data_IF_341251077286
#
_entry.id   IF_341251077286
#
_cell.length_a   1.000
_cell.length_b   1.000
_cell.length_c   1.000
_cell.angle_alpha   90.00
_cell.angle_beta   90.00
_cell.angle_gamma   90.00
#
_symmetry.space_group_name_H-M   'P 1'
#
loop_
_entity.id
_entity.type
_entity.pdbx_description
1 polymer ?
#
# COMPACT_ATOMS: atom_id res chain seq x y z
N UNK A 1 4.35 -40.72 23.90
CA UNK A 1 5.62 -40.34 24.62
C UNK A 1 6.76 -40.95 23.61
N UNK A 2 7.18 -40.14 22.48
CA UNK A 2 7.73 -40.12 21.79
C UNK A 2 8.78 -38.09 21.46
N UNK A 3 9.70 -37.78 22.30
CA UNK A 3 10.08 -36.71 21.91
C UNK A 3 11.22 -36.98 20.71
N UNK A 4 10.68 -35.95 19.68
CA UNK A 4 12.15 -36.30 18.46
C UNK A 4 13.52 -35.03 19.19
N UNK A 5 14.21 -35.98 18.78
CA UNK A 5 15.75 -35.54 19.10
C UNK A 5 16.16 -34.30 18.89
N UNK A 6 15.95 -33.08 19.51
CA UNK A 6 17.77 -31.50 18.75
C UNK A 6 17.00 -31.53 17.61
N UNK A 7 16.90 -30.81 17.50
CA UNK A 7 17.12 -29.65 16.58
C UNK A 7 17.40 -28.91 17.67
N UNK A 8 18.95 -28.07 17.46
CA UNK A 8 19.14 -26.88 17.83
C UNK A 8 18.90 -25.64 16.96
N UNK A 9 17.56 -24.87 18.11
CA UNK A 9 17.43 -23.91 17.21
C UNK A 9 18.85 -22.99 17.35
N UNK A 10 19.19 -22.86 15.92
CA UNK A 10 20.10 -21.15 15.87
C UNK A 10 19.52 -20.19 15.95
N UNK A 11 19.83 -19.23 17.18
CA UNK A 11 19.22 -17.80 16.94
C UNK A 11 20.00 -17.09 15.45
N UNK A 12 18.75 -17.09 15.36
CA UNK A 12 19.49 -15.77 14.02
C UNK A 12 19.78 -14.84 14.69
N UNK A 13 20.57 -14.61 15.24
CA UNK A 13 21.86 -13.37 15.74
C UNK A 13 20.98 -12.41 13.96
N UNK A 14 19.97 -11.60 14.53
CA UNK A 14 19.36 -10.19 13.78
C UNK A 14 20.50 -9.47 13.77
N UNK A 15 21.59 -9.18 13.52
CA UNK A 15 22.68 -8.29 13.83
C UNK A 15 21.68 -6.96 13.04
N UNK A 16 22.08 -5.98 14.53
CA UNK A 16 21.59 -4.47 14.30
C UNK A 16 20.82 -3.84 13.25
N UNK A 17 19.12 -4.70 13.22
CA UNK A 17 18.32 -4.14 12.80
C UNK A 17 17.62 -3.12 13.78
N UNK A 18 17.96 -1.68 14.25
CA UNK A 18 16.95 -0.70 14.41
C UNK A 18 15.90 -0.82 13.75
N UNK A 19 14.47 -0.65 14.26
CA UNK A 19 13.70 -0.38 13.56
C UNK A 19 13.42 0.76 13.37
N UNK A 20 13.15 1.18 12.02
CA UNK A 20 13.10 2.72 11.61
C UNK A 20 12.03 3.10 12.49
N UNK A 21 12.21 3.41 13.77
CA UNK A 21 11.01 4.43 14.40
C UNK A 21 10.81 5.91 13.50
N UNK A 22 9.80 5.78 12.56
CA UNK A 22 9.37 7.29 11.84
C UNK A 22 10.06 8.40 13.11
N UNK A 23 10.25 9.61 12.81
CA UNK A 23 10.98 10.73 13.30
C UNK A 23 9.58 11.78 12.92
N UNK A 24 8.44 11.07 13.96
CA UNK A 24 7.08 11.66 14.30
C UNK A 24 5.87 12.08 13.33
N UNK A 25 4.71 11.44 13.33
CA UNK A 25 3.51 12.47 12.53
C UNK A 25 3.35 11.99 11.38
N UNK A 26 3.74 10.91 10.97
CA UNK A 26 3.58 9.92 9.53
C UNK A 26 3.16 8.69 10.22
N UNK A 27 2.24 8.66 9.03
CA UNK A 27 1.13 7.14 9.20
C UNK A 27 1.51 6.07 7.85
N UNK A 28 1.31 4.96 8.35
CA UNK A 28 1.65 4.04 7.33
C UNK A 28 0.47 3.83 6.62
N UNK A 29 0.18 3.87 5.55
CA UNK A 29 -1.69 4.08 4.51
C UNK A 29 -1.07 2.69 3.49
N UNK A 30 -2.15 1.86 3.93
CA UNK A 30 -2.53 0.56 3.31
C UNK A 30 -3.50 0.56 2.24
N UNK A 31 -3.56 0.52 1.04
CA UNK A 31 -4.28 0.54 -0.37
C UNK A 31 -4.36 -0.59 -0.89
N UNK A 32 -5.95 -1.34 -1.18
CA UNK A 32 -6.36 -2.49 -1.67
C UNK A 32 -5.52 -3.87 -1.25
N UNK A 33 -5.56 -4.58 -2.30
CA UNK A 33 -4.63 -5.49 -1.95
C UNK A 33 -5.35 -6.56 -2.27
N UNK A 34 -4.86 -7.76 -2.11
CA UNK A 34 -5.80 -9.16 -2.65
C UNK A 34 -5.87 -10.15 -0.83
N UNK A 35 -7.12 -10.39 -0.23
CA UNK A 35 -7.75 -11.31 0.34
C UNK A 35 -9.44 -11.71 0.09
N UNK A 36 -9.15 -12.79 -0.42
CA UNK A 36 -8.67 -13.31 -1.06
C UNK A 36 -8.30 -12.80 -2.80
N UNK A 37 -9.74 -12.01 -2.87
CA UNK A 37 -9.75 -11.71 -4.68
C UNK A 37 -9.18 -9.66 -3.95
N UNK A 38 -9.42 -8.87 -5.09
CA UNK A 38 -8.95 -7.52 -5.10
C UNK A 38 -10.21 -7.17 -3.93
N UNK A 39 -9.57 -6.16 -3.10
CA UNK A 39 -10.33 -5.27 -2.03
C UNK A 39 -10.66 -3.73 -2.32
N UNK A 40 -11.16 -3.12 -1.05
CA UNK A 40 -11.14 -1.80 -1.68
C UNK A 40 -10.76 -0.84 -0.50
N UNK A 41 -10.11 -1.99 0.71
CA UNK A 41 -9.78 -0.94 2.08
C UNK A 41 -9.05 -0.38 2.02
N UNK A 42 -9.15 0.56 2.59
CA UNK A 42 -8.06 1.63 3.06
C UNK A 42 -7.62 1.65 4.64
N UNK A 43 -6.23 1.11 5.09
CA UNK A 43 -6.10 1.53 6.25
C UNK A 43 -4.76 2.32 6.67
N UNK A 44 -4.96 2.96 7.63
CA UNK A 44 -3.99 3.45 8.36
C UNK A 44 -3.31 2.73 9.57
N UNK A 45 -1.80 2.77 9.85
CA UNK A 45 -1.57 2.99 11.39
C UNK A 45 -0.51 4.00 11.46
N UNK A 46 -1.28 4.22 12.75
CA UNK A 46 -0.95 5.36 13.65
C UNK A 46 0.28 4.75 14.56
N UNK A 47 2.21 5.04 14.21
CA UNK A 47 2.89 4.55 14.75
C UNK A 47 2.88 5.31 16.04
N UNK A 48 2.53 6.21 16.27
CA UNK A 48 2.47 6.95 17.92
C UNK A 48 1.38 6.46 18.87
N UNK A 49 0.27 5.58 18.21
CA UNK A 49 -0.68 5.31 18.67
C UNK A 49 -0.68 3.46 19.23
N UNK A 50 0.07 2.51 18.35
CA UNK A 50 0.18 1.53 18.05
C UNK A 50 -0.66 0.87 17.27
N UNK A 51 -1.87 1.54 16.12
CA UNK A 51 -3.01 0.97 15.83
C UNK A 51 -3.46 1.30 14.45
N UNK A 52 -4.31 0.45 14.07
CA UNK A 52 -4.47 0.43 12.82
C UNK A 52 -6.17 0.95 12.49
N UNK A 53 -6.41 2.23 11.91
CA UNK A 53 -7.68 2.58 11.48
C UNK A 53 -8.27 2.21 9.92
N UNK A 54 -9.58 1.94 9.88
CA UNK A 54 -10.22 2.12 8.17
C UNK A 54 -10.60 3.79 8.47
N UNK A 55 -10.02 3.36 6.71
CA UNK A 55 -10.15 4.90 6.37
C UNK A 55 -11.21 5.05 5.08
N UNK A 56 -11.42 5.86 4.52
CA UNK A 56 -12.46 5.82 3.20
C UNK A 56 -12.24 4.98 2.00
N UNK A 57 -13.09 3.83 1.77
CA UNK A 57 -12.72 2.94 0.81
C UNK A 57 -12.70 3.34 -0.64
N UNK A 58 -11.81 3.22 -1.50
CA UNK A 58 -11.11 2.81 -2.48
C UNK A 58 -12.81 3.19 -3.78
N UNK A 59 -12.58 3.85 -4.49
CA UNK A 59 -13.85 4.02 -5.43
C UNK A 59 -13.90 2.60 -6.35
N UNK A 60 -13.52 1.87 -5.93
CA UNK A 60 -13.12 0.40 -7.22
C UNK A 60 -12.26 -0.26 -6.29
N UNK A 61 -12.80 -1.94 -6.66
CA UNK A 61 -11.64 -3.06 -6.09
C UNK A 61 -10.57 -2.78 -6.47
N UNK A 62 -9.27 -3.13 -5.74
CA UNK A 62 -8.14 -2.59 -6.50
C UNK A 62 -7.01 -3.90 -5.85
N UNK A 63 -6.21 -4.42 -6.46
CA UNK A 63 -4.81 -5.31 -5.87
C UNK A 63 -3.87 -4.72 -7.32
N UNK A 64 -2.65 -5.23 -7.25
CA UNK A 64 -1.55 -5.26 -8.06
C UNK A 64 -1.36 -3.82 -8.21
N UNK A 65 -2.06 -2.39 -8.21
CA UNK A 65 -1.67 -1.47 -8.19
C UNK A 65 -0.43 -0.70 -8.10
N UNK A 66 0.05 0.14 -8.35
CA UNK A 66 1.38 0.97 -7.93
C UNK A 66 0.59 2.31 -6.60
N UNK A 67 1.35 2.73 -5.43
CA UNK A 67 1.02 3.74 -4.80
C UNK A 67 2.02 4.38 -4.97
N UNK A 68 1.84 5.98 -4.73
CA UNK A 68 2.81 7.08 -5.10
C UNK A 68 2.30 8.20 -4.03
N UNK A 69 3.14 8.63 -3.29
CA UNK A 69 2.93 10.15 -2.77
C UNK A 69 3.60 11.09 -3.43
N UNK A 70 2.65 12.52 -3.64
CA UNK A 70 3.59 13.94 -4.51
C UNK A 70 2.52 15.00 -3.49
N UNK A 71 3.38 15.54 -2.99
CA UNK A 71 2.61 16.97 -2.42
C UNK A 71 1.84 16.69 -1.03
N UNK A 72 1.62 15.49 -0.02
CA UNK A 72 1.23 14.69 0.47
C UNK A 72 -0.50 14.45 0.36
N UNK A 73 -0.39 14.11 -1.23
CA UNK A 73 -1.54 13.45 -1.59
C UNK A 73 -1.22 12.50 -1.96
N UNK A 74 -2.01 11.18 -2.14
CA UNK A 74 -1.79 9.67 -2.37
C UNK A 74 -2.80 9.18 -3.61
N UNK A 75 -1.64 8.28 -4.47
CA UNK A 75 -2.22 8.54 -5.53
C UNK A 75 -1.84 6.60 -6.06
N UNK A 76 -3.01 6.12 -6.61
CA UNK A 76 -3.65 4.93 -6.47
C UNK A 76 -3.51 4.59 -8.52
N UNK A 77 -2.76 3.95 -9.06
CA UNK A 77 -2.33 3.90 -9.99
C UNK A 77 -2.27 2.67 -11.02
N UNK A 78 -3.11 1.95 -11.62
CA UNK A 78 -3.49 1.16 -12.41
C UNK A 78 -3.71 -0.25 -11.50
N UNK A 79 -3.97 -1.40 -11.73
CA UNK A 79 -4.11 -2.85 -11.25
C UNK A 79 -5.18 -3.68 -11.79
N UNK A 80 -5.58 -4.38 -10.70
CA UNK A 80 -6.58 -5.15 -11.17
C UNK A 80 -7.81 -5.00 -10.10
N UNK A 81 -9.16 -5.53 -10.60
CA UNK A 81 -10.14 -4.99 -9.90
C UNK A 81 -10.97 -6.55 -9.51
N UNK A 82 -10.33 -7.08 -9.81
CA UNK A 82 -10.84 -8.67 -9.65
C UNK A 82 -11.40 -8.95 -10.99
N UNK A 83 -11.65 -8.87 -12.29
CA UNK A 83 -12.54 -8.79 -13.42
C UNK A 83 -10.99 -8.77 -14.46
N UNK A 84 -10.68 -7.22 -14.50
CA UNK A 84 -9.94 -6.77 -15.41
C UNK A 84 -8.80 -6.22 -14.85
N UNK A 85 -7.76 -5.63 -15.93
CA UNK A 85 -6.45 -4.75 -15.76
C UNK A 85 -6.88 -3.55 -16.33
N UNK A 86 -6.53 -2.41 -15.14
CA UNK A 86 -7.24 -1.43 -15.22
C UNK A 86 -6.14 -0.29 -15.48
N UNK A 87 -6.97 0.83 -16.35
CA UNK A 87 -5.53 2.61 -16.45
C UNK A 87 -6.30 3.34 -15.55
N UNK A 88 -7.10 3.37 -14.56
CA UNK A 88 -7.81 4.04 -13.50
C UNK A 88 -6.45 4.77 -12.51
N UNK A 89 -6.44 5.97 -12.60
CA UNK A 89 -5.89 6.83 -11.73
C UNK A 89 -6.92 6.87 -10.48
N UNK A 90 -6.59 7.20 -9.37
CA UNK A 90 -6.78 7.93 -8.34
C UNK A 90 -6.51 8.62 -7.47
N UNK A 91 -6.78 10.06 -6.34
CA UNK A 91 -5.85 10.81 -5.56
C UNK A 91 -7.02 10.25 -4.15
N UNK A 92 -6.23 10.31 -3.52
CA UNK A 92 -6.69 10.42 -1.94
C UNK A 92 -6.33 11.77 -1.51
N UNK A 93 -7.23 12.18 -0.67
CA UNK A 93 -7.02 13.65 -0.09
C UNK A 93 -7.50 13.34 1.59
N UNK A 94 -6.27 13.20 2.20
CA UNK A 94 -6.00 12.66 3.46
C UNK A 94 -6.79 13.56 4.32
N UNK A 95 -6.50 14.29 4.09
CA UNK A 95 -7.29 16.00 4.98
C UNK A 95 -9.21 15.95 5.21
N UNK A 96 -9.16 15.43 3.96
CA UNK A 96 -11.06 15.16 3.96
C UNK A 96 -11.38 13.63 4.07
N UNK A 97 -10.36 12.55 4.03
CA UNK A 97 -10.74 11.01 3.81
C UNK A 97 -11.53 10.96 2.66
N UNK A 98 -11.02 11.42 1.73
CA UNK A 98 -12.09 11.79 -0.25
C UNK A 98 -11.15 11.05 -0.98
N UNK A 99 -11.80 10.63 -2.02
CA UNK A 99 -11.42 10.20 -3.28
C UNK A 99 -11.76 10.89 -4.05
N UNK A 100 -10.73 11.19 -5.27
CA UNK A 100 -11.33 11.67 -6.63
C UNK A 100 -10.77 11.01 -7.75
N UNK A 101 -11.48 10.44 -9.07
CA UNK A 101 -10.75 10.03 -9.86
C UNK A 101 -10.40 10.65 -11.06
N UNK A 102 -9.02 10.44 -11.48
CA UNK A 102 -8.25 11.14 -12.14
C UNK A 102 -8.26 11.03 -13.63
N UNK A 103 -8.03 11.66 -14.47
CA UNK A 103 -7.60 11.08 -15.96
C UNK A 103 -6.75 9.82 -16.15
N UNK A 104 -7.54 9.08 -16.77
CA UNK A 104 -6.60 7.80 -16.94
C UNK A 104 -5.47 7.29 -17.59
N UNK A 105 -4.32 6.94 -17.65
CA UNK A 105 -3.42 6.40 -17.91
C UNK A 105 -3.95 6.15 -19.70
N UNK A 106 -2.74 5.78 -20.60
CA UNK A 106 -3.41 5.06 -22.33
C UNK A 106 -2.78 3.77 -21.93
N UNK A 107 -2.85 3.21 -21.29
CA UNK A 107 -2.56 1.79 -20.99
C UNK A 107 -2.81 0.86 -19.72
N UNK A 108 -3.70 -0.08 -19.70
CA UNK A 108 -3.71 -0.98 -18.72
C UNK A 108 -2.49 -1.60 -18.23
N UNK A 109 -1.96 -1.33 -16.96
CA UNK A 109 -1.07 -1.84 -16.28
C UNK A 109 -1.55 -2.59 -15.15
N UNK A 110 -0.72 -3.53 -14.58
CA UNK A 110 -1.08 -4.49 -13.84
C UNK A 110 0.53 -4.70 -12.85
N UNK A 111 0.77 -5.19 -11.53
CA UNK A 111 1.55 -5.39 -11.03
C UNK A 111 2.65 -4.38 -11.39
N UNK A 112 2.53 -3.08 -11.70
CA UNK A 112 3.07 -1.92 -12.45
C UNK A 112 3.82 -0.81 -11.05
N UNK A 113 5.40 -0.91 -11.22
CA UNK A 113 5.92 -0.21 -10.20
C UNK A 113 5.65 1.43 -10.72
N UNK A 114 5.34 1.95 -9.82
CA UNK A 114 5.11 3.22 -9.40
C UNK A 114 6.46 4.17 -8.55
N UNK A 115 6.64 5.26 -9.44
CA UNK A 115 8.04 5.98 -8.41
C UNK A 115 7.41 7.60 -8.48
N UNK A 116 7.97 8.72 -7.68
CA UNK A 116 8.19 9.92 -7.77
C UNK A 116 9.28 10.67 -8.28
N UNK A 117 9.26 10.99 -9.23
CA UNK A 117 10.95 12.08 -9.06
C UNK A 117 10.71 13.67 -9.96
N UNK A 118 11.14 14.41 -9.10
CA UNK A 118 10.97 15.83 -9.43
C UNK A 118 9.22 16.46 -9.72
N UNK A 119 8.34 16.20 -8.84
CA UNK A 119 6.82 16.44 -8.82
C UNK A 119 6.31 15.29 -10.24
N UNK A 120 6.80 14.56 -10.95
CA UNK A 120 5.89 13.49 -11.83
C UNK A 120 5.96 11.95 -11.54
N UNK A 121 4.77 11.64 -11.44
CA UNK A 121 4.61 9.76 -11.45
C UNK A 121 4.52 9.15 -12.62
N UNK A 122 6.03 8.68 -12.21
CA UNK A 122 6.20 7.06 -13.29
C UNK A 122 5.52 6.39 -12.79
N UNK A 123 4.84 5.49 -14.08
CA UNK A 123 3.74 4.08 -14.33
C UNK A 123 4.98 3.25 -15.13
N UNK A 124 5.84 2.16 -14.27
CA UNK A 124 6.52 1.64 -15.33
C UNK A 124 6.31 0.23 -15.32
#
# INVERSE_FOLDING_TARGET
>A
MLKAKGEKEIPLEIRNINPRKPDSSKLLLVLGGQAPKAVRSVECYDFEKDRWYNLAEMPSRRCRGGVSVINNQVYSVGGFNGMNRVRTLEKYDALKDQWETLPSMQTRRSTVGVGELKGLIYAV
#
